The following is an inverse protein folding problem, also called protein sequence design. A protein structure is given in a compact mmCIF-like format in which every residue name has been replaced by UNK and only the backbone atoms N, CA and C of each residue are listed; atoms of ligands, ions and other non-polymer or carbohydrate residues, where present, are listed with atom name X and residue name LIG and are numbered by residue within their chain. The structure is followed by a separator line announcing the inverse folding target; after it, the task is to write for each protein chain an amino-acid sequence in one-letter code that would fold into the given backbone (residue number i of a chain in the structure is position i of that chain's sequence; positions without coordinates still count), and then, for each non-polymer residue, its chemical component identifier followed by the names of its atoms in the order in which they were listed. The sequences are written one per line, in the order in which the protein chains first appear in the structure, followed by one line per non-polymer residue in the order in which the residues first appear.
data_IF_085260182993
#
_entry.id   IF_085260182993
#
_cell.length_a   1.000
_cell.length_b   1.000
_cell.length_c   1.000
_cell.angle_alpha   90.00
_cell.angle_beta   90.00
_cell.angle_gamma   90.00
#
_symmetry.space_group_name_H-M   'P 1'
#
loop_
_entity.id
_entity.type
_entity.pdbx_description
1 polymer ?
#
# COMPACT_ATOMS: atom_id res chain seq x y z
N UNK A 1 17.29 6.40 1.69
CA UNK A 1 18.21 5.10 2.01
C UNK A 1 19.79 4.88 1.97
N UNK A 2 20.10 5.57 1.28
CA UNK A 2 21.71 5.31 1.36
C UNK A 2 22.05 6.31 2.70
N UNK A 3 21.84 7.22 2.57
CA UNK A 3 22.09 8.21 3.60
C UNK A 3 21.51 7.76 5.32
N UNK A 4 20.34 6.79 5.37
CA UNK A 4 19.81 5.91 6.01
C UNK A 4 21.07 4.92 6.78
N UNK A 5 21.17 4.61 5.88
CA UNK A 5 22.35 3.69 6.20
C UNK A 5 23.86 4.17 6.52
N UNK A 6 24.37 5.06 6.12
CA UNK A 6 25.63 5.57 6.07
C UNK A 6 25.54 5.67 8.15
N UNK A 7 24.35 6.02 8.96
CA UNK A 7 24.41 6.07 9.95
C UNK A 7 25.24 5.08 11.01
N UNK A 8 26.22 5.36 11.99
CA UNK A 8 26.95 4.79 12.69
C UNK A 8 26.36 4.06 14.27
N UNK A 9 25.29 5.30 14.60
CA UNK A 9 24.46 4.91 15.07
C UNK A 9 23.34 4.04 15.32
N UNK A 10 22.88 3.26 14.23
CA UNK A 10 21.72 2.59 13.77
C UNK A 10 22.11 1.90 14.71
N UNK A 11 20.91 1.58 15.72
CA UNK A 11 20.87 0.80 16.61
C UNK A 11 19.69 0.17 16.26
N UNK A 12 19.16 -1.12 16.82
CA UNK A 12 17.97 -2.42 16.28
C UNK A 12 17.22 -2.51 15.33
N UNK A 13 16.12 -1.76 15.18
CA UNK A 13 15.81 -2.31 13.30
C UNK A 13 15.50 -1.07 12.60
N UNK A 14 16.86 -0.20 12.76
CA UNK A 14 16.66 1.02 12.00
C UNK A 14 17.07 0.52 10.56
N UNK A 15 17.64 -0.17 10.31
CA UNK A 15 18.22 -0.54 8.85
C UNK A 15 17.09 -0.85 8.24
N UNK A 16 16.04 -2.07 8.89
CA UNK A 16 14.96 -2.44 8.40
C UNK A 16 13.61 -1.27 7.99
N UNK A 17 13.75 -0.35 9.00
CA UNK A 17 13.04 0.93 8.70
C UNK A 17 13.21 1.39 7.70
N UNK A 18 14.62 1.85 7.56
CA UNK A 18 14.99 2.66 6.11
C UNK A 18 14.94 1.84 5.13
N UNK A 19 14.66 0.38 4.66
CA UNK A 19 14.34 -0.11 3.89
C UNK A 19 13.07 -0.38 3.79
N UNK A 20 12.25 -0.26 4.77
CA UNK A 20 10.65 -0.30 4.57
C UNK A 20 10.52 0.94 4.21
N UNK A 21 10.77 1.62 4.32
CA UNK A 21 10.51 3.30 4.20
C UNK A 21 10.75 4.00 2.75
N UNK A 22 12.11 2.58 2.36
CA UNK A 22 12.42 3.19 0.60
C UNK A 22 11.51 2.34 0.12
N UNK A 23 11.01 0.76 0.63
CA UNK A 23 9.34 0.41 -0.27
C UNK A 23 8.09 1.52 -0.03
N UNK A 24 7.90 1.85 0.83
CA UNK A 24 6.75 2.47 0.96
C UNK A 24 7.19 4.10 -0.09
N UNK A 25 8.24 3.97 -0.07
CA UNK A 25 8.74 5.30 -1.27
C UNK A 25 8.54 4.75 -2.53
N UNK A 26 8.31 3.44 -3.35
CA UNK A 26 8.44 3.11 -3.99
C UNK A 26 7.47 2.54 -4.73
N UNK A 27 6.59 1.97 -3.66
CA UNK A 27 4.87 1.00 -3.84
C UNK A 27 4.24 1.56 -3.35
N UNK A 28 4.32 2.27 -2.43
CA UNK A 28 3.00 2.76 -1.36
C UNK A 28 1.87 3.45 -1.99
N UNK A 29 2.45 3.75 -3.44
CA UNK A 29 1.44 4.55 -4.21
C UNK A 29 0.03 3.57 -4.49
N UNK A 30 0.38 2.42 -4.45
CA UNK A 30 -0.76 0.67 -4.89
C UNK A 30 -2.06 1.22 -4.27
N UNK A 31 -2.00 2.00 -2.75
CA UNK A 31 -3.45 2.46 -2.30
C UNK A 31 -4.21 3.36 -3.27
N UNK A 32 -3.92 4.40 -3.98
CA UNK A 32 -4.42 5.13 -4.80
C UNK A 32 -4.63 4.04 -6.23
N UNK A 33 -4.40 3.17 -6.77
CA UNK A 33 -4.75 2.36 -7.29
C UNK A 33 -5.80 1.25 -6.91
N UNK A 34 -5.92 1.37 -5.97
CA UNK A 34 -6.73 0.14 -5.02
C UNK A 34 -8.29 0.84 -5.73
N UNK A 35 -9.49 0.08 -6.32
CA UNK A 35 -10.72 0.39 -6.49
C UNK A 35 -11.54 -0.21 -5.64
N UNK A 36 -12.41 0.76 -4.76
CA UNK A 36 -13.71 0.31 -4.17
C UNK A 36 -15.08 0.73 -4.38
N UNK A 37 -15.73 -0.30 -5.41
CA UNK A 37 -17.14 0.31 -5.72
C UNK A 37 -17.47 -0.35 -4.98
N UNK A 38 -19.11 0.00 -4.62
CA UNK A 38 -20.25 -0.04 -3.57
C UNK A 38 -20.91 -1.52 -4.82
N UNK A 39 -21.10 -2.76 -4.01
CA UNK A 39 -21.72 -3.79 -4.22
C UNK A 39 -20.82 -4.62 -5.40
N UNK A 40 -19.70 -4.57 -5.42
CA UNK A 40 -18.50 -4.87 -5.96
C UNK A 40 -17.24 -5.31 -5.12
N UNK A 41 -16.42 -6.44 -6.06
CA UNK A 41 -15.09 -7.02 -5.28
C UNK A 41 -14.14 -5.72 -5.28
N UNK A 42 -13.33 -5.47 -4.45
CA UNK A 42 -12.07 -4.45 -4.35
C UNK A 42 -11.23 -4.88 -5.44
N UNK A 43 -11.07 -4.51 -6.31
CA UNK A 43 -9.24 -4.77 -6.99
C UNK A 43 -8.40 -3.62 -7.21
N UNK A 44 -7.68 -3.89 -8.09
CA UNK A 44 -6.76 -3.52 -8.25
C UNK A 44 -6.38 -2.88 -9.73
N UNK A 45 -5.99 -1.23 -10.21
CA UNK A 45 -5.72 -0.57 -11.54
C UNK A 45 -4.45 -0.79 -11.61
N UNK A 46 -3.60 -1.58 -12.10
CA UNK A 46 -2.14 -1.14 -12.77
C UNK A 46 -2.19 0.21 -13.70
N UNK A 47 -2.73 0.65 -14.26
CA UNK A 47 -2.58 1.99 -15.17
C UNK A 47 -2.63 3.06 -14.12
N UNK A 48 -3.44 3.13 -12.97
CA UNK A 48 -4.01 3.89 -11.87
C UNK A 48 -2.11 3.65 -11.29
N UNK A 49 -1.64 3.06 -11.00
CA UNK A 49 -1.04 2.41 -10.18
C UNK A 49 0.46 3.10 -10.62
N UNK A 50 0.67 3.08 -12.06
CA UNK A 50 1.65 3.81 -12.26
C UNK A 50 1.69 4.84 -12.95
N UNK A 51 -0.04 5.51 -13.19
CA UNK A 51 0.21 7.23 -12.87
C UNK A 51 0.24 8.20 -11.65
N UNK A 52 0.53 7.10 -10.67
CA UNK A 52 1.02 7.37 -8.90
C UNK A 52 2.33 8.44 -9.06
N UNK A 53 3.03 8.62 -9.82
CA UNK A 53 4.58 8.95 -9.88
C UNK A 53 5.28 9.13 -11.47
N UNK A 54 4.44 9.92 -11.98
CA UNK A 54 4.86 10.37 -13.32
C UNK A 54 6.44 9.91 -13.87
N UNK A 55 7.36 10.55 -13.01
CA UNK A 55 9.04 10.39 -12.84
C UNK A 55 9.17 9.01 -12.89
N UNK A 56 8.16 8.08 -11.93
CA UNK A 56 9.06 6.67 -11.97
C UNK A 56 8.03 5.51 -12.66
N UNK A 57 7.33 6.39 -14.21
CA UNK A 57 6.50 5.55 -14.81
C UNK A 57 7.06 4.14 -15.43
N UNK A 58 8.48 4.39 -16.12
CA UNK A 58 9.48 3.03 -16.38
C UNK A 58 9.19 2.59 -15.41
N UNK A 59 9.88 2.78 -14.07
CA UNK A 59 9.97 1.82 -12.94
C UNK A 59 8.66 1.26 -12.60
N UNK A 60 7.76 1.89 -12.05
CA UNK A 60 6.37 1.21 -11.62
C UNK A 60 5.83 -0.02 -13.23
N UNK A 61 6.12 0.52 -14.50
CA UNK A 61 5.82 -0.88 -15.24
C UNK A 61 6.99 -2.03 -15.28
N UNK A 62 7.86 -1.85 -14.84
CA UNK A 62 8.65 -3.40 -14.46
C UNK A 62 8.15 -3.75 -12.77
N UNK A 63 7.91 -2.86 -11.97
CA UNK A 63 7.54 -3.49 -10.78
C UNK A 63 6.28 -4.18 -11.09
N UNK A 64 5.27 -3.70 -12.09
CA UNK A 64 4.15 -4.23 -12.13
C UNK A 64 4.15 -6.02 -13.00
N UNK A 65 5.65 -6.14 -13.30
CA UNK A 65 5.63 -7.43 -14.20
C UNK A 65 6.60 -8.51 -12.94
N UNK A 66 6.64 -7.80 -11.75
CA UNK A 66 7.40 -8.55 -10.84
C UNK A 66 6.48 -9.33 -10.26
N UNK A 67 6.81 -11.02 -9.74
CA UNK A 67 6.21 -11.73 -8.86
C UNK A 67 5.58 -11.20 -7.45
N UNK A 68 6.96 -11.05 -7.02
CA UNK A 68 6.70 -10.45 -5.30
C UNK A 68 5.77 -9.55 -5.11
N UNK A 69 5.55 -8.42 -5.90
CA UNK A 69 4.55 -7.04 -6.27
C UNK A 69 3.03 -7.81 -6.44
N UNK A 70 2.87 -8.45 -7.44
CA UNK A 70 1.60 -9.55 -7.82
C UNK A 70 1.12 -10.07 -6.44
N UNK A 71 1.72 -10.84 -5.97
CA UNK A 71 1.75 -11.60 -4.75
C UNK A 71 1.13 -10.16 -3.68
N UNK A 72 2.06 -9.64 -3.50
CA UNK A 72 1.99 -8.63 -2.47
C UNK A 72 0.11 -7.95 -2.74
N UNK A 73 -0.14 -7.49 -3.60
CA UNK A 73 -1.34 -6.70 -4.23
C UNK A 73 -2.25 -8.06 -4.03
N UNK A 74 -2.39 -9.11 -4.68
CA UNK A 74 -3.18 -10.23 -4.39
C UNK A 74 -3.54 -10.85 -2.93
N UNK A 75 -2.66 -10.89 -2.20
CA UNK A 75 -2.72 -10.77 -1.09
C UNK A 75 -3.46 -9.51 -0.21
N UNK A 76 -3.36 -8.37 -0.56
CA UNK A 76 -4.34 -7.10 -0.07
C UNK A 76 -5.94 -6.83 -0.62
N UNK A 77 -5.76 -7.63 -1.56
CA UNK A 77 -7.13 -8.01 -2.62
C UNK A 77 -8.12 -8.77 -1.48
N UNK A 78 -7.26 -10.15 -1.15
CA UNK A 78 -7.90 -11.36 -0.58
C UNK A 78 -7.97 -10.34 0.68
N UNK A 79 -7.38 -9.98 1.64
CA UNK A 79 -7.83 -9.60 2.71
C UNK A 79 -8.82 -8.26 3.04
N UNK A 80 -8.32 -7.65 2.13
CA UNK A 80 -9.82 -6.51 1.63
C UNK A 80 -11.43 -7.12 1.33
N UNK A 81 -10.88 -8.15 0.28
CA UNK A 81 -12.77 -8.80 -0.17
C UNK A 81 -12.71 -10.06 0.81
N UNK A 82 -12.02 -10.41 1.87
CA UNK A 82 -12.66 -11.04 3.21
C UNK A 82 -12.74 -9.91 3.92
N UNK A 83 -13.30 -8.62 3.82
CA UNK A 83 -13.57 -7.83 5.31
C UNK A 83 -12.39 -7.82 6.59
N UNK A 84 -11.76 -8.46 6.43
CA UNK A 84 -9.80 -8.32 7.61
C UNK A 84 -9.23 -7.07 6.85
N UNK A 85 -9.28 -6.70 6.26
CA UNK A 85 -8.57 -5.31 5.98
C UNK A 85 -6.51 -6.16 6.79
N UNK A 86 -6.23 -5.19 6.67
CA UNK A 86 -4.65 -5.01 7.36
C UNK A 86 -4.16 -3.60 7.92
N UNK A 87 -3.47 -4.43 9.06
CA UNK A 87 -2.91 -3.50 10.02
C UNK A 87 -1.08 -4.06 9.95
N UNK A 88 0.02 -4.14 9.33
CA UNK A 88 1.39 -4.17 9.13
C UNK A 88 2.02 -3.01 9.10
N UNK A 89 3.55 -3.46 9.43
CA UNK A 89 4.23 -2.81 9.76
C UNK A 89 4.65 -1.74 8.43
N UNK A 90 4.12 -2.20 6.81
CA UNK A 90 4.36 -1.24 5.56
C UNK A 90 2.92 -0.26 5.58
N UNK A 91 1.78 -0.82 6.34
CA UNK A 91 0.68 0.15 6.34
C UNK A 91 0.84 0.99 7.26
N UNK A 92 1.95 1.13 8.23
CA UNK A 92 1.86 1.84 8.94
C UNK A 92 3.17 2.74 9.00
N UNK A 93 4.19 2.62 8.26
CA UNK A 93 5.07 3.34 7.38
C UNK A 93 3.94 4.34 6.17
N UNK A 94 2.95 3.41 5.25
CA UNK A 94 2.58 4.65 5.10
C UNK A 94 1.91 5.69 5.22
N UNK A 95 1.17 5.32 6.32
CA UNK A 95 0.87 5.88 7.12
C UNK A 95 1.71 7.43 7.28
N UNK A 96 2.37 7.16 7.81
CA UNK A 96 3.35 8.16 8.41
C UNK A 96 3.98 8.88 7.38
N UNK A 97 4.34 8.12 6.40
CA UNK A 97 4.59 8.77 4.97
C UNK A 97 4.03 9.88 4.15
N UNK A 98 2.27 9.60 4.58
CA UNK A 98 1.19 10.44 4.00
C UNK A 98 0.87 9.67 2.54
N UNK A 99 1.75 8.18 2.27
CA UNK A 99 1.28 7.93 1.04
C UNK A 99 -0.55 7.74 0.90
N UNK A 100 -0.78 8.30 0.17
CA UNK A 100 -1.85 7.29 -0.60
C UNK A 100 -2.82 7.90 0.47
N UNK A 101 -3.41 9.45 0.09
CA UNK A 101 -4.53 10.15 1.60
C UNK A 101 -5.75 9.94 0.83
N UNK A 102 -6.37 9.54 -0.14
CA UNK A 102 -7.42 9.49 -0.49
C UNK A 102 -8.52 7.95 -0.30
N UNK A 103 -7.29 7.29 -1.00
CA UNK A 103 -7.47 5.91 -0.47
C UNK A 103 -8.05 5.49 1.27
N UNK A 104 -7.39 6.10 1.73
CA UNK A 104 -7.07 6.09 3.10
C UNK A 104 -8.30 6.46 3.92
N UNK A 105 -8.81 7.60 3.25
CA UNK A 105 -10.42 7.80 3.64
C UNK A 105 -11.48 7.30 3.01
N UNK A 106 -11.27 6.77 2.27
CA UNK A 106 -12.28 5.83 1.16
C UNK A 106 -12.47 4.22 1.80
N UNK A 107 -11.46 4.15 2.63
CA UNK A 107 -10.94 2.55 2.92
C UNK A 107 -11.22 2.64 4.17
N UNK A 108 -11.14 3.69 5.28
CA UNK A 108 -11.76 3.96 6.31
C UNK A 108 -13.61 3.83 6.56
N UNK A 109 -13.96 4.27 5.45
CA UNK A 109 -15.65 4.50 5.00
C UNK A 109 -15.93 3.50 4.49
N UNK A 110 -15.39 2.69 3.66
CA UNK A 110 -15.52 1.45 3.71
C UNK A 110 -15.39 0.42 4.66
N UNK A 111 -14.74 0.36 6.10
CA UNK A 111 -14.82 -0.69 6.71
C UNK A 111 -15.44 -0.47 7.85
N UNK A 112 -15.80 0.65 7.73
CA UNK A 112 -16.94 1.56 8.47
C UNK A 112 -18.51 0.85 8.62
N UNK A 113 -18.60 1.18 6.89
CA UNK A 113 -20.03 0.23 6.36
C UNK A 113 -20.22 -1.10 6.60
N UNK A 114 -19.03 -1.89 6.52
CA UNK A 114 -19.04 -3.20 6.73
C UNK A 114 -19.39 -3.55 8.55
N UNK A 115 -18.84 -2.91 8.91
CA UNK A 115 -18.88 -3.51 10.45
C UNK A 115 -20.29 -2.94 10.91
N UNK A 116 -21.48 -1.76 10.30
CA UNK A 116 -22.47 -1.63 10.20
C UNK A 116 -23.60 -2.42 9.85
N UNK A 117 -23.15 -3.52 8.41
CA UNK A 117 -23.77 -4.52 8.19
C UNK A 117 -23.74 -5.86 8.63
N UNK A 118 -22.52 -6.00 9.21
CA UNK A 118 -22.56 -7.26 9.76
C UNK A 118 -23.11 -7.21 11.37
N UNK A 119 -23.72 -6.24 11.56
CA UNK A 119 -24.53 -6.57 13.19
C UNK A 119 -25.78 -6.10 13.01
N UNK A 120 -26.45 -7.63 12.77
CA UNK A 120 -27.74 -8.82 12.68
C UNK A 120 -27.86 -9.74 13.35
#
# INVERSE_FOLDING_TARGET
LRRALSDKHALGDAVSRAFLRALVGLIGGYRDAIRIEKGQLITFNPEAFVRTRKHMQPFLKKILQSQIFQQFIDERLELLNSGRGFSDEFEAECNVAGAAPRTRTHYREWARALRKEGGA
#
